data_IF_015648780551
#
_entry.id   IF_015648780551
#
_cell.length_a   1.000
_cell.length_b   1.000
_cell.length_c   1.000
_cell.angle_alpha   90.00
_cell.angle_beta   90.00
_cell.angle_gamma   90.00
#
_symmetry.space_group_name_H-M   'P 1'
#
loop_
_entity.id
_entity.type
_entity.pdbx_description
1 polymer ?
#
# COMPACT_ATOMS: atom_id res chain seq x y z
N UNK A 1 -19.79 -1.41 -11.21
CA UNK A 1 -19.75 -1.25 -10.13
C UNK A 1 -18.44 -1.43 -9.62
N UNK A 2 -17.94 -0.32 -8.75
CA UNK A 2 -16.44 -0.82 -8.15
C UNK A 2 -16.30 -1.18 -6.80
N UNK A 3 -15.07 -1.39 -6.29
CA UNK A 3 -15.03 -2.05 -4.99
C UNK A 3 -14.89 -0.86 -4.35
N UNK A 4 -14.99 -1.13 -2.78
CA UNK A 4 -14.85 -0.61 -1.43
C UNK A 4 -13.68 -0.23 -1.14
N UNK A 5 -12.65 -0.10 -2.25
CA UNK A 5 -10.91 -0.40 -1.73
C UNK A 5 -10.54 1.26 -2.42
N UNK A 6 -9.50 1.43 -1.43
CA UNK A 6 -8.54 2.82 -1.84
C UNK A 6 -7.38 2.23 -1.83
N UNK A 7 -6.50 1.94 -2.48
CA UNK A 7 -5.15 1.78 -2.53
C UNK A 7 -4.42 3.30 -2.36
N UNK A 8 -3.47 3.12 -1.53
CA UNK A 8 -3.04 4.43 -1.25
C UNK A 8 -1.44 4.40 -1.31
N UNK A 9 -0.86 5.45 -1.96
CA UNK A 9 0.92 5.02 -2.00
C UNK A 9 1.43 6.09 -1.91
N UNK A 10 2.22 6.02 -0.99
CA UNK A 10 3.25 7.46 -0.50
C UNK A 10 4.85 6.92 -1.32
N UNK A 11 5.08 7.99 -2.22
CA UNK A 11 5.92 8.49 -2.91
C UNK A 11 7.22 9.42 -3.09
N UNK A 12 8.33 9.31 -3.56
CA UNK A 12 9.44 10.17 -3.96
C UNK A 12 10.52 9.70 -5.18
N UNK A 13 10.38 10.15 -6.27
CA UNK A 13 11.57 9.40 -6.85
C UNK A 13 11.38 8.23 -7.68
N UNK A 14 10.03 7.46 -7.76
CA UNK A 14 10.19 6.12 -7.91
C UNK A 14 9.94 5.92 -9.41
N UNK A 15 10.13 6.76 -10.66
CA UNK A 15 10.02 6.94 -11.82
C UNK A 15 10.16 5.28 -11.96
N UNK A 16 11.28 4.32 -11.89
CA UNK A 16 11.89 3.00 -12.65
C UNK A 16 10.64 1.87 -11.69
N UNK A 17 9.92 2.08 -10.58
CA UNK A 17 9.22 1.23 -10.09
C UNK A 17 7.84 1.63 -10.45
N UNK A 18 7.22 3.13 -10.00
CA UNK A 18 5.59 3.09 -10.26
C UNK A 18 4.84 2.72 -11.03
N UNK A 19 5.37 2.65 -12.30
CA UNK A 19 4.12 2.07 -13.14
C UNK A 19 3.83 0.71 -13.15
N UNK A 20 4.89 -0.28 -12.38
CA UNK A 20 4.47 -1.39 -12.50
C UNK A 20 3.84 -2.14 -11.29
N UNK A 21 3.92 -0.97 -10.01
CA UNK A 21 2.67 -0.89 -9.21
C UNK A 21 1.59 -0.13 -9.42
N UNK A 22 1.05 0.62 -9.90
CA UNK A 22 -0.18 0.90 -10.49
C UNK A 22 -1.08 0.38 -11.16
N UNK A 23 0.11 -0.18 -12.21
CA UNK A 23 -0.65 -1.22 -13.30
C UNK A 23 -1.03 -2.55 -12.24
N UNK A 24 -0.05 -3.15 -11.48
CA UNK A 24 -1.28 -4.15 -10.46
C UNK A 24 -2.37 -3.61 -9.99
N UNK A 25 -2.44 -2.52 -9.21
CA UNK A 25 -3.60 -2.33 -8.56
C UNK A 25 -5.06 -1.39 -9.26
N UNK A 26 -4.48 -1.53 -10.71
CA UNK A 26 -5.31 -0.73 -11.73
C UNK A 26 -7.02 -1.24 -11.29
N UNK A 27 -7.26 -2.39 -11.13
CA UNK A 27 -8.46 -2.90 -10.59
C UNK A 27 -9.41 -2.14 -9.42
N UNK A 28 -8.43 -1.30 -8.61
CA UNK A 28 -8.98 -0.61 -7.47
C UNK A 28 -10.00 0.63 -7.51
N UNK A 29 -11.23 0.76 -6.99
CA UNK A 29 -12.11 1.75 -7.37
C UNK A 29 -11.26 2.99 -6.81
N UNK A 30 -10.37 3.82 -6.01
CA UNK A 30 -9.47 4.44 -6.12
C UNK A 30 -8.12 4.21 -5.81
N UNK A 31 -7.23 5.51 -6.20
CA UNK A 31 -5.74 5.14 -6.26
C UNK A 31 -5.31 6.43 -6.05
N UNK A 32 -4.88 6.69 -4.58
CA UNK A 32 -4.40 8.17 -4.19
C UNK A 32 -3.33 8.11 -3.78
N UNK A 33 -2.31 9.33 -4.43
CA UNK A 33 -0.78 8.82 -4.72
C UNK A 33 -0.57 10.53 -3.84
N UNK A 34 0.28 10.01 -2.67
CA UNK A 34 1.13 11.33 -2.53
C UNK A 34 2.80 11.53 -2.35
N UNK A 35 2.92 12.32 -3.14
CA UNK A 35 4.24 12.77 -3.30
C UNK A 35 4.88 13.95 -2.60
N UNK A 36 6.23 13.21 -2.15
CA UNK A 36 6.79 14.41 -1.18
C UNK A 36 7.91 14.71 -1.95
N UNK A 37 7.92 15.31 -3.12
CA UNK A 37 8.96 16.32 -3.89
C UNK A 37 9.35 15.86 -5.12
N UNK A 38 9.04 14.97 -5.72
CA UNK A 38 9.54 14.21 -6.64
C UNK A 38 10.28 15.11 -7.85
N UNK A 39 11.50 14.42 -8.08
CA UNK A 39 11.94 15.46 -9.25
C UNK A 39 12.11 15.03 -10.77
N UNK A 40 11.63 13.89 -10.63
CA UNK A 40 12.20 12.76 -12.11
C UNK A 40 10.27 12.69 -12.38
N UNK A 41 10.34 11.45 -13.06
CA UNK A 41 9.03 11.17 -14.16
C UNK A 41 8.22 10.51 -13.03
N UNK A 42 8.04 10.60 -11.89
CA UNK A 42 7.12 9.57 -11.03
C UNK A 42 5.43 10.62 -11.03
N UNK A 43 5.51 11.74 -11.24
CA UNK A 43 3.81 12.23 -11.23
C UNK A 43 3.91 11.81 -12.52
N UNK A 44 4.55 12.43 -13.92
CA UNK A 44 4.00 12.10 -15.29
C UNK A 44 3.07 10.77 -15.24
N UNK A 45 4.11 9.41 -14.37
CA UNK A 45 3.59 8.28 -14.45
C UNK A 45 2.28 7.97 -14.18
N UNK A 46 2.44 8.71 -12.60
CA UNK A 46 1.38 8.42 -11.81
C UNK A 46 -0.03 8.72 -12.76
N UNK A 47 0.16 10.35 -13.52
CA UNK A 47 -0.83 10.76 -14.00
C UNK A 47 -2.15 9.68 -15.09
N UNK A 48 -1.34 8.99 -15.79
CA UNK A 48 -1.71 7.89 -16.64
C UNK A 48 -3.01 6.88 -15.52
N UNK A 49 -2.73 7.04 -14.15
CA UNK A 49 -3.43 6.06 -13.60
C UNK A 49 -4.48 6.24 -12.61
N UNK A 50 -4.29 7.41 -12.47
CA UNK A 50 -4.87 8.24 -11.08
C UNK A 50 -4.75 10.25 -11.42
N UNK A 51 -6.42 10.64 -11.22
CA UNK A 51 -6.17 11.84 -10.95
C UNK A 51 -6.20 12.20 -9.67
N UNK A 52 -5.84 11.80 -8.58
CA UNK A 52 -5.54 12.06 -7.17
C UNK A 52 -4.53 12.07 -6.63
N UNK A 53 -3.62 12.89 -7.46
CA UNK A 53 -2.11 12.99 -6.72
C UNK A 53 -2.08 14.54 -6.31
N UNK A 54 -1.41 14.02 -4.82
CA UNK A 54 -1.29 14.81 -4.11
C UNK A 54 0.15 15.20 -3.38
N UNK A 55 0.79 16.60 -3.20
CA UNK A 55 2.06 16.70 -2.95
C UNK A 55 1.91 17.27 -1.53
N UNK A 56 3.52 16.52 -0.84
CA UNK A 56 3.34 17.12 0.51
C UNK A 56 4.80 18.05 0.64
N UNK A 57 4.62 19.09 0.93
CA UNK A 57 5.38 19.83 0.78
C UNK A 57 7.05 19.92 2.35
N UNK A 58 6.26 19.09 2.73
CA UNK A 58 7.60 18.64 4.29
C UNK A 58 7.55 16.87 4.07
N UNK A 59 8.88 16.62 4.96
CA UNK A 59 8.82 14.87 5.13
C UNK A 59 8.34 14.88 6.55
N UNK A 60 7.27 14.19 7.39
CA UNK A 60 7.23 14.14 8.41
C UNK A 60 7.49 13.17 9.54
N UNK A 61 8.32 12.16 8.35
CA UNK A 61 8.31 10.86 8.48
C UNK A 61 6.97 9.60 7.46
N UNK A 62 7.98 8.49 7.74
CA UNK A 62 6.78 7.27 7.09
C UNK A 62 5.47 7.13 7.94
N UNK A 63 5.25 7.13 9.16
CA UNK A 63 3.96 7.02 9.39
C UNK A 63 3.16 7.93 9.68
N UNK A 64 3.54 9.40 9.59
CA UNK A 64 2.37 10.71 9.63
C UNK A 64 2.48 10.43 8.17
N UNK A 65 3.11 10.63 7.11
CA UNK A 65 2.99 10.61 5.69
C UNK A 65 1.75 9.72 5.21
N UNK A 66 2.04 8.29 5.64
CA UNK A 66 0.44 7.04 5.74
C UNK A 66 -0.51 7.94 6.35
N UNK A 67 -0.86 8.23 7.05
CA UNK A 67 -2.24 9.22 7.77
C UNK A 67 -1.94 10.46 7.02
N UNK A 68 -1.64 11.16 6.73
CA UNK A 68 -1.62 12.38 5.59
C UNK A 68 -2.20 11.57 4.13
N UNK A 69 -1.68 10.71 3.67
CA UNK A 69 -1.84 9.83 2.77
C UNK A 69 -3.47 9.47 2.81
N UNK A 70 -4.24 8.28 3.55
CA UNK A 70 -5.11 7.66 4.03
C UNK A 70 -6.33 9.17 3.88
N UNK A 71 -5.79 10.25 4.65
CA UNK A 71 -7.05 11.23 4.94
C UNK A 71 -7.80 11.67 3.40
N UNK A 72 -7.12 11.48 2.39
CA UNK A 72 -7.13 11.01 1.34
C UNK A 72 -8.55 10.39 0.69
N UNK A 73 -8.27 9.23 1.45
CA UNK A 73 -9.23 7.68 0.93
C UNK A 73 -10.44 8.19 1.01
N UNK A 74 -11.83 7.73 0.33
CA UNK A 74 -12.90 7.99 -0.01
C UNK A 74 -13.55 6.42 0.35
N UNK A 75 -13.38 5.42 0.37
CA UNK A 75 -13.43 4.07 0.22
C UNK A 75 -13.41 3.50 1.54
N UNK A 76 -14.37 2.33 2.28
CA UNK A 76 -14.19 2.01 3.67
C UNK A 76 -12.90 1.27 3.65
N UNK A 77 -12.34 0.89 2.84
CA UNK A 77 -11.15 -0.49 2.56
C UNK A 77 -9.50 -0.08 2.31
N UNK A 78 -8.79 -0.04 2.74
CA UNK A 78 -7.21 0.79 2.12
C UNK A 78 -6.34 -0.32 2.17
N UNK A 79 -5.79 -0.35 0.97
CA UNK A 79 -4.48 -0.88 0.31
C UNK A 79 -3.66 0.01 0.88
N UNK A 80 -2.65 0.13 1.70
CA UNK A 80 -1.40 0.82 1.87
C UNK A 80 -0.30 0.29 1.13
N UNK A 81 0.65 0.68 0.10
CA UNK A 81 1.34 0.43 -0.47
C UNK A 81 2.78 1.17 -0.81
N UNK A 82 3.67 1.02 -0.83
CA UNK A 82 4.61 1.95 -1.48
C UNK A 82 5.19 1.72 -3.12
N UNK A 83 5.71 2.39 -3.42
CA UNK A 83 5.78 2.96 -4.90
C UNK A 83 7.00 1.48 -5.56
N UNK A 84 7.27 0.84 -5.09
CA UNK A 84 8.44 -0.33 -5.61
C UNK A 84 8.08 -1.47 -5.19
N UNK A 85 6.15 -1.60 -5.07
CA UNK A 85 5.52 -2.81 -4.45
C UNK A 85 4.44 -3.00 -5.57
N UNK A 86 4.36 -4.59 -5.62
CA UNK A 86 3.27 -5.11 -6.71
C UNK A 86 2.50 -6.16 -6.22
N UNK A 87 1.14 -6.40 -6.58
CA UNK A 87 0.11 -6.92 -6.11
C UNK A 87 0.04 -8.29 -7.35
N UNK A 88 0.56 -9.65 -6.44
CA UNK A 88 0.09 -10.81 -7.13
C UNK A 88 -1.42 -10.85 -7.80
N UNK A 89 -1.53 -11.95 -8.71
CA UNK A 89 -3.05 -11.74 -9.90
C UNK A 89 -3.64 -13.20 -7.88
N UNK A 90 -3.23 -13.98 -7.11
CA UNK A 90 -3.57 -14.65 -6.48
C UNK A 90 -3.72 -13.91 -5.04
N UNK A 91 -3.32 -12.56 -4.72
CA UNK A 91 -3.14 -11.22 -3.61
C UNK A 91 -4.50 -10.67 -4.22
N UNK A 92 -4.33 -9.85 -5.17
CA UNK A 92 -5.91 -9.41 -5.96
C UNK A 92 -6.70 -10.44 -5.20
N UNK A 93 -6.62 -11.31 -5.61
CA UNK A 93 -8.52 -12.14 -5.17
C UNK A 93 -8.83 -12.68 -4.38
N UNK A 94 -7.85 -12.39 -3.17
CA UNK A 94 -7.83 -12.72 -2.03
C UNK A 94 -8.31 -11.31 -1.76
N UNK A 95 -7.68 -10.23 -1.76
CA UNK A 95 -8.05 -8.94 -1.30
C UNK A 95 -9.50 -8.33 -1.80
N UNK A 96 -9.92 -9.21 -2.67
CA UNK A 96 -11.51 -8.95 -3.36
C UNK A 96 -12.41 -9.65 -2.56
N UNK A 97 -12.14 -10.60 -2.30
CA UNK A 97 -12.73 -11.32 -1.01
C UNK A 97 -13.10 -11.21 0.19
N UNK A 98 -11.79 -10.54 0.86
CA UNK A 98 -11.59 -10.01 2.11
C UNK A 98 -12.44 -8.87 1.90
N UNK A 99 -12.45 -7.60 1.57
CA UNK A 99 -13.09 -6.21 1.89
C UNK A 99 -14.77 -6.31 1.39
N UNK A 100 -15.14 -7.65 1.02
CA UNK A 100 -16.44 -8.35 1.09
C UNK A 100 -17.26 -8.67 2.81
N UNK A 101 -16.03 -8.90 3.96
CA UNK A 101 -16.42 -10.01 5.00
C UNK A 101 -16.12 -8.47 6.64
N UNK A 102 -16.33 -8.86 6.90
CA UNK A 102 -16.27 -8.12 7.79
C UNK A 102 -15.02 -7.91 8.34
N UNK A 103 -15.01 -6.46 9.33
CA UNK A 103 -13.80 -5.80 9.38
C UNK A 103 -12.91 -6.30 10.15
N UNK A 104 -11.58 -6.06 9.72
CA UNK A 104 -10.40 -7.34 9.87
C UNK A 104 -9.16 -6.70 9.54
N UNK A 105 -7.85 -6.45 9.91
CA UNK A 105 -6.79 -6.26 9.57
C UNK A 105 -5.99 -7.50 8.84
N UNK A 106 -5.50 -7.57 7.82
CA UNK A 106 -4.85 -8.62 7.09
C UNK A 106 -3.44 -8.13 7.08
N UNK A 107 -2.69 -9.40 7.35
CA UNK A 107 -1.17 -9.34 7.07
C UNK A 107 -0.90 -9.87 5.74
N UNK A 108 -0.01 -9.36 4.72
CA UNK A 108 0.02 -9.92 3.35
C UNK A 108 1.43 -10.34 3.88
N UNK A 109 1.93 -11.33 2.38
CA UNK A 109 3.27 -11.92 2.86
C UNK A 109 3.95 -11.15 1.87
N UNK A 110 4.88 -10.45 1.82
CA UNK A 110 5.88 -9.45 1.11
C UNK A 110 7.45 -10.27 0.83
N UNK A 111 7.47 -10.24 0.15
CA UNK A 111 8.86 -10.93 -0.82
C UNK A 111 9.35 -10.11 -1.37
N UNK A 112 11.09 -10.01 -0.90
CA UNK A 112 11.96 -8.94 -1.89
C UNK A 112 12.56 -9.72 -2.84
N UNK A 113 12.40 -8.84 -4.31
CA UNK A 113 13.55 -9.70 -5.67
C UNK A 113 14.21 -8.50 -5.27
N UNK A 114 15.61 -9.47 -5.96
CA UNK A 114 16.81 -8.34 -5.87
C UNK A 114 17.93 -9.09 -7.15
N UNK A 115 17.88 -8.54 -8.32
CA UNK A 115 18.77 -8.96 -9.79
C UNK A 115 17.82 -10.34 -9.89
N UNK A 116 16.26 -10.24 -9.84
CA UNK A 116 15.72 -11.45 -10.46
C UNK A 116 15.59 -12.66 -10.21
N UNK A 117 15.93 -12.82 -8.80
CA UNK A 117 16.08 -13.66 -7.19
C UNK A 117 15.06 -13.24 -6.23
N UNK A 118 14.57 -14.31 -5.85
CA UNK A 118 13.65 -14.06 -4.69
C UNK A 118 14.73 -13.77 -3.13
N UNK A 119 14.67 -12.86 -2.25
CA UNK A 119 15.71 -13.06 -1.60
C UNK A 119 14.81 -13.88 -0.34
N UNK A 120 15.34 -14.91 0.26
CA UNK A 120 14.65 -15.66 1.11
C UNK A 120 15.51 -16.00 2.37
N UNK A 121 16.61 -14.82 2.64
CA UNK A 121 17.70 -15.56 3.44
C UNK A 121 17.78 -14.13 4.78
N UNK A 122 18.59 -14.53 5.90
CA UNK A 122 18.24 -13.54 6.63
C UNK A 122 17.72 -12.94 7.70
N UNK A 123 16.37 -14.30 7.54
CA UNK A 123 15.16 -14.47 8.21
C UNK A 123 13.98 -13.19 8.13
N UNK A 124 14.22 -13.02 7.18
CA UNK A 124 12.99 -12.17 6.50
C UNK A 124 12.12 -12.48 5.64
N UNK A 125 12.00 -13.68 5.52
CA UNK A 125 11.09 -14.57 4.67
C UNK A 125 10.72 -15.72 5.80
N UNK A 126 9.35 -15.73 5.51
CA UNK A 126 7.71 -14.96 5.02
C UNK A 126 8.09 -13.56 6.09
N UNK A 127 7.59 -12.34 5.16
CA UNK A 127 7.64 -11.60 6.07
C UNK A 127 6.09 -10.70 5.79
N UNK A 128 5.08 -10.85 6.81
CA UNK A 128 3.92 -10.56 7.21
C UNK A 128 3.61 -9.40 7.41
N UNK A 129 3.23 -8.25 6.69
CA UNK A 129 2.65 -6.91 7.05
C UNK A 129 1.69 -6.39 6.89
N UNK A 130 1.13 -5.86 7.53
CA UNK A 130 -0.40 -4.96 8.03
C UNK A 130 -0.65 -4.35 6.89
N UNK A 131 -1.27 -4.20 5.76
CA UNK A 131 -1.44 -3.47 4.49
C UNK A 131 -2.82 -3.41 3.97
N UNK A 132 -3.70 -3.87 4.43
CA UNK A 132 -4.96 -3.90 4.25
C UNK A 132 -5.95 -3.69 5.61
N UNK A 133 -6.32 -2.69 5.62
CA UNK A 133 -7.80 -2.66 6.50
C UNK A 133 -8.70 -1.58 6.68
N UNK A 134 -9.48 -1.52 7.29
CA UNK A 134 -10.93 -0.43 7.34
C UNK A 134 -10.12 0.57 7.97
N UNK A 135 -10.72 1.93 6.77
CA UNK A 135 -10.28 3.10 6.73
C UNK A 135 -10.69 4.28 8.06
N UNK A 136 -11.97 3.72 8.74
CA UNK A 136 -12.36 4.40 10.13
C UNK A 136 -11.67 3.36 11.02
N UNK A 137 -11.45 2.82 11.00
CA UNK A 137 -10.73 2.45 12.39
C UNK A 137 -9.29 1.95 12.75
N UNK A 138 -8.38 2.23 12.05
CA UNK A 138 -7.26 2.59 12.30
C UNK A 138 -6.54 3.10 11.31
N UNK A 139 -5.38 3.38 11.44
CA UNK A 139 -3.99 3.88 11.08
C UNK A 139 -2.49 3.67 11.50
N UNK A 140 -1.57 4.39 10.48
CA UNK A 140 -0.31 4.31 11.06
C UNK A 140 0.06 5.00 12.63
N UNK A 141 1.18 4.25 13.03
CA UNK A 141 1.55 4.80 14.07
C UNK A 141 2.46 6.14 13.52
N UNK A 142 2.80 7.22 14.45
CA UNK A 142 3.56 8.46 14.43
C UNK A 142 5.31 8.27 13.88
N UNK A 143 5.76 6.48 14.07
CA UNK A 143 6.88 6.73 13.90
C UNK A 143 7.44 7.24 12.63
N UNK A 144 9.24 7.64 13.04
CA UNK A 144 9.58 8.67 11.84
C UNK A 144 10.08 6.85 10.92
N UNK A 145 10.32 5.87 11.59
CA UNK A 145 10.98 5.14 10.62
C UNK A 145 10.40 3.49 11.22
N UNK A 146 10.33 2.43 10.53
CA UNK A 146 9.74 1.89 10.81
C UNK A 146 8.57 1.69 11.39
N UNK A 147 7.36 2.36 10.99
CA UNK A 147 6.16 2.68 11.27
C UNK A 147 5.17 1.35 11.01
N UNK A 148 4.11 1.21 12.00
CA UNK A 148 3.50 0.13 12.23
C UNK A 148 1.83 0.87 11.72
N UNK A 149 0.82 -0.18 11.47
CA UNK A 149 -0.20 0.05 11.75
C UNK A 149 -0.67 -0.59 13.50
N UNK A 150 -1.82 0.48 13.61
CA UNK A 150 -1.92 0.38 15.24
C UNK A 150 -3.30 -0.35 15.21
N UNK A 151 -3.47 -1.10 15.95
CA UNK A 151 -4.18 -2.51 16.03
C UNK A 151 -5.14 -2.17 17.41
N UNK A 152 -6.38 -1.85 16.88
CA UNK A 152 -7.44 -1.45 18.14
C UNK A 152 -8.09 -2.96 18.67
N UNK A 153 -7.89 -2.86 20.12
CA UNK A 153 -8.16 -3.50 20.78
C UNK A 153 -9.41 -4.58 20.28
N UNK A 154 -9.09 -6.05 20.39
CA UNK A 154 -10.84 -6.73 19.86
C UNK A 154 -10.35 -6.98 18.49
N UNK A 155 -9.61 -6.45 17.80
CA UNK A 155 -9.64 -6.40 16.15
C UNK A 155 -8.83 -7.46 15.57
N UNK A 156 -9.73 -8.23 14.94
CA UNK A 156 -9.08 -9.34 14.11
C UNK A 156 -8.00 -9.25 13.21
N UNK A 157 -6.90 -10.19 13.25
CA UNK A 157 -5.83 -9.53 12.11
C UNK A 157 -5.22 -11.56 11.85
N UNK A 158 -5.87 -11.64 10.03
CA UNK A 158 -5.60 -12.37 9.57
C UNK A 158 -4.38 -12.34 8.25
N UNK A 159 -3.86 -13.38 8.04
CA UNK A 159 -3.24 -13.61 7.31
C UNK A 159 -4.32 -13.93 5.63
N UNK A 160 -3.46 -13.39 4.65
CA UNK A 160 -4.32 -13.88 3.22
C UNK A 160 -3.27 -14.22 2.05
N UNK A 161 -4.06 -15.22 1.26
CA UNK A 161 -3.30 -15.90 0.51
C UNK A 161 -2.55 -14.96 -0.60
N UNK A 162 -1.19 -15.05 -1.20
CA UNK A 162 -0.85 -14.35 -2.26
C UNK A 162 0.67 -13.90 -1.83
N UNK A 163 1.00 -12.77 -2.86
CA UNK A 163 2.32 -12.28 -2.19
C UNK A 163 2.60 -11.00 -2.81
N UNK A 164 3.10 -9.92 -2.06
CA UNK A 164 3.11 -8.47 -2.05
C UNK A 164 4.78 -8.17 -2.78
N UNK A 165 5.34 -7.97 -4.08
CA UNK A 165 6.64 -7.84 -4.63
C UNK A 165 6.68 -6.90 -4.45
N UNK A 166 8.08 -6.39 -3.87
CA UNK A 166 8.59 -5.79 -3.23
C UNK A 166 10.32 -5.44 -4.50
N UNK A 167 10.61 -4.54 -5.24
CA UNK A 167 12.04 -4.69 -5.76
C UNK A 167 13.00 -3.53 -4.71
#
# INVERSE_FOLDING_TARGET
MGNNLSVILITKNAERTIETTLKSVSWASEIVVLDSGSTDNTLNIAKNYTSKIFISESWPGFGVQRQHAQNYATNDWILMLDADEQISEPLKNSILQAIKGPDCIYEINRISIAFGTVIKHSGWFPDWIMRLYPSKLTKYDDALVHEKLIVPDGMACKKIEGLLIHE
#
